data_IF_942039062963
#
_entry.id   IF_942039062963
#
_cell.length_a   1.000
_cell.length_b   1.000
_cell.length_c   1.000
_cell.angle_alpha   90.00
_cell.angle_beta   90.00
_cell.angle_gamma   90.00
#
_symmetry.space_group_name_H-M   'P 1'
#
loop_
_entity.id
_entity.type
_entity.pdbx_description
1 polymer ?
#
# COMPACT_ATOMS: atom_id res chain seq x y z
N UNK A 1 -16.84 -2.95 -9.69
CA UNK A 1 -15.14 -2.90 -10.73
C UNK A 1 -15.13 -1.90 -11.42
N UNK A 2 -14.64 -0.86 -11.78
CA UNK A 2 -14.68 -0.10 -12.55
C UNK A 2 -13.27 0.43 -13.28
N UNK A 3 -13.23 0.48 -14.51
CA UNK A 3 -12.27 1.21 -15.24
C UNK A 3 -11.24 2.50 -15.55
N UNK A 4 -10.84 2.87 -14.76
CA UNK A 4 -9.85 3.79 -14.58
C UNK A 4 -8.84 4.03 -15.14
N UNK A 5 -8.38 5.02 -15.85
CA UNK A 5 -7.38 5.88 -16.31
C UNK A 5 -6.55 6.67 -15.74
N UNK A 6 -5.31 6.52 -14.94
CA UNK A 6 -4.94 6.89 -14.32
C UNK A 6 -3.90 8.13 -14.75
N UNK A 7 -3.88 8.01 -16.00
CA UNK A 7 -3.16 9.22 -17.28
C UNK A 7 -3.86 8.96 -18.06
N UNK A 8 -5.23 9.69 -18.49
CA UNK A 8 -5.98 9.33 -19.62
C UNK A 8 -5.46 10.72 -21.06
N UNK A 9 -4.82 11.64 -20.46
CA UNK A 9 -3.49 12.38 -21.53
C UNK A 9 -2.70 11.26 -21.88
N UNK A 10 -2.08 10.41 -21.20
CA UNK A 10 -1.17 9.67 -22.02
C UNK A 10 -1.63 8.95 -23.34
N UNK A 11 -2.90 8.68 -23.19
CA UNK A 11 -3.70 8.11 -24.78
C UNK A 11 -3.44 8.87 -26.29
N UNK A 12 -2.87 10.42 -25.94
CA UNK A 12 -2.47 11.60 -26.59
C UNK A 12 -1.45 10.81 -27.30
N UNK A 13 -0.38 9.90 -26.96
CA UNK A 13 1.12 9.57 -27.88
C UNK A 13 0.25 8.76 -28.71
N UNK A 14 -0.59 8.22 -28.94
CA UNK A 14 -1.16 7.48 -29.94
C UNK A 14 -1.48 8.21 -30.99
N UNK A 15 -1.19 9.62 -30.88
CA UNK A 15 -1.45 10.75 -31.66
C UNK A 15 -0.16 10.72 -33.02
N UNK A 16 1.12 10.31 -32.03
CA UNK A 16 1.94 10.06 -33.05
C UNK A 16 2.57 9.59 -34.30
N UNK A 17 1.22 8.46 -34.00
CA UNK A 17 1.05 7.82 -35.35
C UNK A 17 1.04 8.50 -36.49
N UNK A 18 0.24 9.60 -36.56
CA UNK A 18 0.27 10.50 -37.61
C UNK A 18 1.36 10.74 -37.99
N UNK A 19 2.72 11.21 -37.72
CA UNK A 19 3.50 11.46 -38.41
C UNK A 19 3.66 10.77 -39.11
N UNK A 20 4.60 9.36 -39.16
CA UNK A 20 4.91 8.49 -39.81
C UNK A 20 3.40 7.93 -40.83
N UNK A 21 2.54 7.95 -40.32
CA UNK A 21 1.38 7.67 -41.40
C UNK A 21 1.20 8.68 -42.35
N UNK A 22 1.09 9.81 -41.88
CA UNK A 22 1.50 11.08 -42.91
C UNK A 22 2.93 10.95 -44.02
N UNK A 23 3.59 10.84 -43.29
CA UNK A 23 5.20 10.71 -44.36
C UNK A 23 5.36 9.57 -44.99
N UNK A 24 4.59 8.63 -44.96
CA UNK A 24 4.07 7.08 -45.24
C UNK A 24 3.08 7.47 -46.71
N UNK A 25 1.97 7.98 -46.53
CA UNK A 25 1.00 8.13 -47.51
C UNK A 25 1.91 9.68 -48.51
N UNK A 26 2.83 10.44 -48.26
CA UNK A 26 3.06 11.68 -49.21
C UNK A 26 4.18 11.28 -49.70
N UNK A 27 5.25 10.02 -48.97
CA UNK A 27 6.05 8.76 -50.39
C UNK A 27 5.11 8.53 -51.43
N UNK A 28 4.06 7.45 -50.67
CA UNK A 28 3.70 6.30 -51.56
C UNK A 28 2.83 7.28 -52.69
N UNK A 29 2.36 8.61 -52.61
CA UNK A 29 2.15 9.27 -53.81
C UNK A 29 2.97 9.83 -54.30
N UNK A 30 4.27 10.53 -54.42
CA UNK A 30 5.07 10.31 -54.93
C UNK A 30 5.98 9.10 -55.89
N UNK A 31 6.01 8.36 -55.02
CA UNK A 31 6.17 7.53 -55.78
C UNK A 31 5.06 6.40 -57.20
N UNK A 32 4.01 6.95 -56.55
CA UNK A 32 3.03 6.14 -58.04
C UNK A 32 3.15 7.40 -59.26
N UNK A 33 3.47 8.68 -58.89
CA UNK A 33 3.14 9.50 -59.58
C UNK A 33 5.00 9.47 -60.79
N UNK A 34 5.93 8.99 -60.01
CA UNK A 34 7.43 8.69 -60.81
C UNK A 34 6.93 7.63 -61.35
N UNK A 35 6.53 6.23 -60.73
CA UNK A 35 5.92 5.24 -62.06
C UNK A 35 5.43 5.42 -62.74
N UNK A 36 3.81 6.16 -62.78
CA UNK A 36 3.71 6.70 -63.66
C UNK A 36 3.88 6.78 -65.09
N UNK A 37 4.91 7.93 -64.78
CA UNK A 37 5.88 8.60 -65.68
C UNK A 37 6.84 7.36 -66.17
N UNK A 38 7.36 6.40 -65.69
CA UNK A 38 7.75 5.81 -66.21
C UNK A 38 7.48 4.37 -66.89
N UNK A 39 5.71 4.04 -66.60
CA UNK A 39 4.96 3.04 -67.31
C UNK A 39 5.64 1.85 -66.78
N UNK A 40 6.14 1.99 -65.09
CA UNK A 40 6.29 0.50 -64.42
C UNK A 40 4.53 0.13 -64.46
N UNK A 41 4.55 -1.01 -64.15
CA UNK A 41 2.96 -2.12 -63.03
C UNK A 41 3.85 -2.19 -61.73
N UNK A 42 1.83 -1.20 -61.53
CA UNK A 42 1.94 -1.51 -60.04
C UNK A 42 1.93 -2.65 -59.01
N UNK A 43 2.82 -2.84 -58.17
CA UNK A 43 3.05 -3.84 -57.58
C UNK A 43 2.24 -3.84 -56.50
N UNK A 44 2.05 -5.74 -56.24
CA UNK A 44 0.41 -6.41 -55.56
C UNK A 44 0.11 -5.44 -54.19
N UNK A 45 -1.10 -5.11 -53.90
CA UNK A 45 -1.37 -4.05 -52.82
C UNK A 45 -1.05 -4.88 -51.18
N UNK A 46 -0.79 -6.36 -51.29
CA UNK A 46 -0.83 -6.66 -49.98
C UNK A 46 0.14 -6.67 -49.17
N UNK A 47 1.49 -6.05 -49.53
CA UNK A 47 2.82 -5.89 -48.33
C UNK A 47 2.15 -4.87 -48.21
N UNK A 48 2.10 -3.52 -48.03
CA UNK A 48 1.88 -2.30 -47.51
C UNK A 48 0.67 -2.46 -46.39
N UNK A 49 -0.04 -2.89 -46.55
CA UNK A 49 -1.55 -3.05 -45.61
C UNK A 49 -1.23 -3.58 -44.85
N UNK A 50 -0.02 -4.73 -44.36
CA UNK A 50 0.51 -4.93 -43.03
C UNK A 50 1.10 -4.01 -41.96
N UNK A 51 2.05 -3.76 -42.98
CA UNK A 51 3.23 -2.90 -42.50
C UNK A 51 2.20 -1.67 -41.76
N UNK A 52 1.44 -0.85 -42.77
CA UNK A 52 0.64 -0.03 -41.88
C UNK A 52 -0.10 -0.64 -40.66
N UNK A 53 -0.93 -2.35 -40.50
CA UNK A 53 -1.63 -2.16 -39.72
C UNK A 53 -0.15 -2.33 -38.13
N UNK A 54 0.40 -3.12 -38.45
CA UNK A 54 1.82 -3.27 -37.51
C UNK A 54 2.29 -1.76 -36.88
N UNK A 55 1.90 -0.98 -37.54
CA UNK A 55 2.57 0.68 -37.41
C UNK A 55 1.64 1.41 -36.11
N UNK A 56 0.36 1.01 -36.50
CA UNK A 56 -0.86 1.50 -35.99
C UNK A 56 -1.02 0.46 -34.81
N UNK A 57 -1.52 -0.29 -34.64
CA UNK A 57 -1.29 -1.23 -33.52
C UNK A 57 -0.24 -1.13 -32.43
N UNK A 58 1.03 -1.18 -32.98
CA UNK A 58 1.91 -0.72 -31.92
C UNK A 58 2.42 0.67 -31.38
N UNK A 59 1.19 2.18 -32.13
CA UNK A 59 0.80 3.29 -31.59
C UNK A 59 -0.27 2.97 -30.48
N UNK A 60 -1.44 2.40 -31.07
CA UNK A 60 -2.06 1.97 -29.99
C UNK A 60 -1.98 1.26 -28.75
N UNK A 61 -0.90 0.11 -28.64
CA UNK A 61 -0.52 -0.42 -27.69
C UNK A 61 0.50 0.60 -26.83
N UNK A 62 1.36 1.09 -27.17
CA UNK A 62 1.73 2.37 -26.54
C UNK A 62 1.01 3.18 -25.75
N UNK A 63 0.13 3.96 -26.95
CA UNK A 63 -1.32 5.01 -26.00
C UNK A 63 -2.13 4.33 -24.94
N UNK A 64 -1.94 2.95 -24.69
CA UNK A 64 -2.98 1.74 -24.07
C UNK A 64 -1.72 2.10 -22.74
N UNK A 65 -0.42 1.18 -22.97
CA UNK A 65 0.18 1.62 -21.73
C UNK A 65 0.79 2.84 -21.49
N UNK A 66 0.37 4.10 -21.90
CA UNK A 66 0.50 5.33 -21.49
C UNK A 66 -0.05 5.44 -20.97
N UNK A 67 -1.69 5.57 -20.76
CA UNK A 67 -3.02 5.56 -20.27
C UNK A 67 -3.33 5.17 -18.90
N UNK A 68 -2.23 3.97 -18.62
CA UNK A 68 -2.06 2.99 -17.53
C UNK A 68 -3.49 2.84 -17.08
N UNK A 69 -4.51 1.81 -17.79
CA UNK A 69 -5.61 1.65 -17.53
C UNK A 69 -5.16 0.60 -16.03
N UNK A 70 -6.06 0.73 -14.71
CA UNK A 70 -6.21 0.26 -13.56
C UNK A 70 -7.76 -0.27 -13.66
N UNK A 71 -7.67 -1.33 -13.12
CA UNK A 71 -9.54 -1.70 -12.44
C UNK A 71 -9.24 -1.53 -11.11
N UNK A 72 -10.25 -0.20 -10.60
CA UNK A 72 -10.44 0.34 -9.28
C UNK A 72 -11.11 -0.42 -8.76
N UNK A 73 -11.62 -0.48 -7.65
CA UNK A 73 -12.44 -1.27 -7.04
C UNK A 73 -12.63 -0.68 -5.68
N UNK A 74 -13.69 -0.13 -6.00
CA UNK A 74 -14.61 1.07 -4.81
C UNK A 74 -14.96 0.38 -3.69
N UNK A 75 -14.42 -0.02 -2.57
CA UNK A 75 -15.10 -0.56 -1.46
C UNK A 75 -15.20 0.65 -0.50
N UNK A 76 -16.59 0.99 -0.11
CA UNK A 76 -17.16 2.15 0.59
C UNK A 76 -17.03 1.41 1.95
N UNK A 77 -16.11 1.78 2.89
CA UNK A 77 -16.28 1.51 4.39
C UNK A 77 -16.62 2.50 4.95
N UNK A 78 -17.45 1.95 5.45
CA UNK A 78 -18.09 3.13 6.56
C UNK A 78 -17.06 2.92 7.81
N UNK A 79 -16.60 4.17 7.81
CA UNK A 79 -16.08 4.24 9.10
C UNK A 79 -16.23 5.18 10.36
N UNK A 80 -15.94 5.04 11.49
CA UNK A 80 -16.80 5.68 12.73
C UNK A 80 -15.61 7.18 12.74
N UNK A 81 -15.84 7.70 12.81
CA UNK A 81 -15.43 9.30 12.83
C UNK A 81 -15.23 9.57 14.70
N UNK A 82 -15.92 9.11 15.04
CA UNK A 82 -16.06 9.57 16.53
C UNK A 82 -15.27 9.50 17.40
N UNK A 83 -14.93 7.44 17.32
CA UNK A 83 -14.65 6.67 17.92
C UNK A 83 -12.75 6.05 17.10
N UNK A 84 -11.92 6.02 18.20
CA UNK A 84 -10.80 5.22 17.26
C UNK A 84 -9.92 4.24 18.29
N UNK A 85 -9.09 3.14 18.45
CA UNK A 85 -8.75 2.43 18.80
C UNK A 85 -7.57 2.28 19.19
N UNK A 86 -6.00 2.67 20.04
CA UNK A 86 -4.90 1.82 19.58
C UNK A 86 -4.96 0.71 20.59
N UNK A 87 -4.08 -0.14 19.74
CA UNK A 87 -3.47 -1.16 20.77
C UNK A 87 -2.26 -1.29 20.86
N UNK A 88 -1.81 -1.32 22.31
CA UNK A 88 -0.74 -0.78 22.87
C UNK A 88 -0.28 -2.63 22.77
N UNK A 89 1.32 -2.91 22.30
CA UNK A 89 1.47 -4.43 22.72
C UNK A 89 3.01 -3.88 23.10
N UNK A 90 3.04 -4.54 24.67
CA UNK A 90 4.70 -4.80 25.05
C UNK A 90 4.96 -5.74 24.48
N UNK A 91 6.20 -5.20 23.81
CA UNK A 91 7.16 -5.84 22.99
C UNK A 91 8.79 -6.05 24.05
N UNK A 92 8.59 -6.29 25.36
CA UNK A 92 9.61 -6.53 26.45
C UNK A 92 10.12 -8.42 26.11
N UNK A 93 11.26 -8.21 26.22
CA UNK A 93 11.59 -9.47 26.26
C UNK A 93 10.83 -10.78 27.14
N UNK A 94 10.11 -10.68 28.28
CA UNK A 94 9.60 -11.34 28.93
C UNK A 94 8.06 -12.33 28.12
N UNK A 95 7.55 -11.55 27.07
CA UNK A 95 6.81 -11.53 26.29
C UNK A 95 7.40 -12.89 25.36
N UNK A 96 8.32 -12.91 25.09
CA UNK A 96 8.82 -14.42 24.47
C UNK A 96 7.93 -15.61 25.21
N UNK A 97 8.20 -15.56 26.38
CA UNK A 97 7.70 -16.64 27.26
C UNK A 97 6.61 -17.65 26.45
N UNK A 98 6.36 -18.88 26.79
CA UNK A 98 5.53 -19.64 26.59
C UNK A 98 5.25 -20.34 27.39
N UNK A 99 4.13 -21.45 27.35
CA UNK A 99 3.40 -22.51 28.19
C UNK A 99 4.30 -23.46 28.14
N UNK A 100 5.37 -23.72 26.91
CA UNK A 100 5.87 -25.06 26.76
C UNK A 100 6.90 -25.36 25.16
N UNK A 101 7.30 -26.21 24.83
CA UNK A 101 7.75 -26.63 23.35
C UNK A 101 6.14 -26.24 22.35
N UNK A 102 6.70 -25.38 21.45
CA UNK A 102 5.27 -25.73 20.55
C UNK A 102 4.32 -25.01 20.83
N UNK A 103 4.17 -24.28 21.89
CA UNK A 103 3.34 -22.97 22.31
C UNK A 103 3.27 -21.78 22.16
N UNK A 104 2.64 -20.92 21.56
CA UNK A 104 2.61 -19.76 20.99
C UNK A 104 3.04 -19.13 22.50
N UNK A 105 4.37 -17.57 22.15
CA UNK A 105 4.62 -17.07 22.91
C UNK A 105 3.69 -16.07 23.46
N UNK A 106 3.69 -15.33 24.13
CA UNK A 106 2.45 -14.33 25.28
C UNK A 106 2.55 -12.77 23.83
N UNK A 107 4.06 -13.23 23.35
CA UNK A 107 4.02 -12.00 22.42
C UNK A 107 2.78 -12.47 20.92
N UNK A 108 2.97 -13.88 20.31
CA UNK A 108 2.49 -14.15 19.66
C UNK A 108 0.55 -14.14 19.74
N UNK A 109 0.16 -14.36 21.08
CA UNK A 109 -0.87 -14.22 21.61
C UNK A 109 -1.59 -13.05 21.41
N UNK A 110 -0.70 -11.87 22.09
CA UNK A 110 -1.14 -10.55 22.14
C UNK A 110 -1.38 -10.48 20.50
N UNK A 111 -0.60 -10.30 19.56
CA UNK A 111 -0.72 -10.11 18.41
C UNK A 111 -1.78 -10.67 17.24
N UNK A 112 -2.70 -11.98 18.03
CA UNK A 112 -3.73 -12.53 17.62
C UNK A 112 -4.90 -12.14 18.17
N UNK A 113 -4.68 -11.34 19.25
CA UNK A 113 -5.54 -10.65 20.05
C UNK A 113 -6.25 -9.30 19.43
N UNK A 114 -4.91 -8.52 19.70
CA UNK A 114 -5.06 -7.66 18.81
C UNK A 114 -5.69 -7.48 16.88
N UNK A 115 -5.40 -8.67 16.53
CA UNK A 115 -6.48 -8.85 15.50
C UNK A 115 -7.47 -9.13 15.47
N UNK A 116 -7.68 -10.45 16.37
CA UNK A 116 -9.20 -10.43 16.39
C UNK A 116 -10.50 -9.66 17.19
N UNK A 117 -9.42 -8.78 17.90
CA UNK A 117 -10.21 -7.74 18.63
C UNK A 117 -10.27 -6.54 17.14
N UNK A 118 -9.62 -6.31 16.43
CA UNK A 118 -9.73 -5.18 14.96
C UNK A 118 -10.89 -6.10 14.16
N UNK A 119 -10.66 -7.12 14.12
CA UNK A 119 -11.50 -7.85 13.36
C UNK A 119 -13.38 -7.70 13.75
N UNK A 120 -13.65 -7.97 15.01
CA UNK A 120 -15.27 -7.87 16.20
C UNK A 120 -15.56 -5.86 15.08
N UNK A 121 -14.15 -4.91 15.37
CA UNK A 121 -14.72 -3.47 15.08
C UNK A 121 -14.28 -3.59 13.63
N UNK A 122 -15.25 -3.50 12.87
CA UNK A 122 -14.96 -3.42 11.21
C UNK A 122 -14.73 -1.64 11.13
N UNK A 123 -16.10 -1.37 11.63
CA UNK A 123 -16.02 0.15 11.30
C UNK A 123 -15.41 1.28 12.07
N UNK A 124 -14.71 0.79 13.36
CA UNK A 124 -13.78 1.38 14.12
C UNK A 124 -11.98 1.49 13.64
N UNK A 125 -11.85 2.46 13.30
CA UNK A 125 -10.14 2.24 12.79
C UNK A 125 -9.69 2.27 14.25
N UNK A 126 -8.39 1.28 14.08
CA UNK A 126 -7.55 0.41 14.97
C UNK A 126 -6.38 1.04 14.62
N UNK A 127 -5.02 1.53 15.31
CA UNK A 127 -4.33 1.69 15.57
C UNK A 127 -2.97 0.73 16.53
N UNK A 128 -1.62 0.72 15.79
CA UNK A 128 -1.01 -0.38 16.67
C UNK A 128 0.24 0.56 17.44
N UNK A 129 0.75 0.49 18.47
CA UNK A 129 1.76 0.85 19.05
C UNK A 129 2.55 0.01 19.92
N UNK A 130 3.90 0.08 20.24
CA UNK A 130 4.66 -0.84 20.70
C UNK A 130 4.57 -0.42 21.89
N UNK A 131 5.18 -0.79 23.38
CA UNK A 131 5.77 -0.44 24.47
C UNK A 131 6.92 -1.15 25.00
N UNK A 132 7.51 -0.31 25.55
CA UNK A 132 8.89 -0.84 26.37
C UNK A 132 9.05 0.05 27.86
N UNK A 133 10.17 0.77 27.63
CA UNK A 133 10.50 2.21 28.37
C UNK A 133 9.59 3.55 27.13
N UNK A 134 9.13 3.09 26.62
CA UNK A 134 8.43 4.26 25.54
C UNK A 134 7.30 3.83 24.86
N UNK A 135 6.49 4.67 24.42
CA UNK A 135 5.39 4.30 23.84
C UNK A 135 5.85 4.77 22.10
N UNK A 136 5.66 3.79 21.14
CA UNK A 136 6.03 4.08 19.35
C UNK A 136 4.88 3.29 18.70
N UNK A 137 4.35 4.55 18.08
CA UNK A 137 3.27 4.32 16.85
C UNK A 137 4.03 3.24 16.09
N UNK A 138 3.25 2.59 15.34
CA UNK A 138 3.86 1.79 14.56
C UNK A 138 2.47 1.93 13.05
N UNK A 139 1.67 2.15 13.34
CA UNK A 139 0.35 2.25 12.63
C UNK A 139 -0.72 3.13 13.26
N UNK A 140 -0.85 4.33 12.56
CA UNK A 140 -2.38 4.97 13.02
C UNK A 140 -3.47 4.67 12.87
N UNK A 141 -4.35 4.78 13.64
CA UNK A 141 -5.86 4.01 13.28
C UNK A 141 -6.51 4.43 11.88
N UNK A 142 -6.76 2.95 11.79
CA UNK A 142 -6.97 2.78 10.32
C UNK A 142 -7.99 1.55 10.26
N UNK A 143 -9.08 1.11 9.03
CA UNK A 143 -10.04 0.33 9.28
C UNK A 143 -9.54 -0.54 8.07
N UNK A 144 -8.51 -0.34 7.26
CA UNK A 144 -7.87 -1.47 6.58
C UNK A 144 -6.53 -2.41 7.30
N UNK A 145 -7.36 -3.72 7.27
CA UNK A 145 -7.10 -4.77 8.20
C UNK A 145 -5.96 -5.56 7.42
N UNK A 146 -5.57 -5.29 5.88
CA UNK A 146 -4.88 -5.85 5.63
C UNK A 146 -2.99 -5.04 6.07
N UNK A 147 -3.32 -3.84 6.47
CA UNK A 147 -2.55 -2.98 6.46
C UNK A 147 -1.80 -3.41 8.36
N UNK A 148 -3.29 -3.41 9.08
CA UNK A 148 -3.53 -3.75 10.42
C UNK A 148 -2.41 -5.30 10.81
N UNK A 149 -2.52 -6.36 9.68
CA UNK A 149 -1.59 -7.57 9.46
C UNK A 149 -1.23 -7.64 9.31
N UNK A 150 -0.23 -7.01 8.38
CA UNK A 150 1.03 -6.28 7.55
C UNK A 150 1.86 -5.91 9.07
N UNK A 151 1.55 -4.89 9.87
CA UNK A 151 2.28 -4.09 10.63
C UNK A 151 2.03 -5.16 11.84
N UNK A 152 0.85 -5.52 12.29
CA UNK A 152 1.58 -6.71 13.27
C UNK A 152 2.17 -7.66 13.16
N UNK A 153 2.24 -8.84 11.83
CA UNK A 153 2.97 -9.62 11.43
C UNK A 153 4.37 -9.22 11.41
N UNK A 154 4.94 -8.17 10.75
CA UNK A 154 6.06 -7.72 10.30
C UNK A 154 6.70 -6.47 10.68
N UNK A 155 6.37 -5.48 11.19
CA UNK A 155 6.50 -4.45 11.78
C UNK A 155 6.89 -4.72 13.04
N UNK A 156 6.11 -5.20 13.57
CA UNK A 156 6.10 -5.77 15.79
C UNK A 156 7.12 -6.94 15.65
N UNK A 157 8.02 -5.97 16.70
CA UNK A 157 8.74 -7.41 17.05
C UNK A 157 9.42 -6.93 18.23
N UNK A 158 9.93 -8.31 18.99
CA UNK A 158 10.61 -8.00 20.27
C UNK A 158 11.29 -6.76 20.64
N UNK A 159 11.61 -5.80 21.78
CA UNK A 159 12.57 -4.40 21.26
C UNK A 159 12.84 -3.99 20.28
N UNK A 160 11.67 -3.61 19.29
CA UNK A 160 11.39 -2.81 18.39
C UNK A 160 10.99 -1.02 18.96
N UNK A 161 11.42 -0.55 18.70
CA UNK A 161 13.07 -0.26 17.94
C UNK A 161 14.23 -0.52 19.26
N UNK A 162 14.97 -1.78 18.96
CA UNK A 162 16.00 -2.22 19.86
C UNK A 162 16.53 -1.43 20.90
N UNK A 163 17.27 -1.85 22.10
CA UNK A 163 18.15 -0.82 22.75
C UNK A 163 19.00 -0.13 22.44
N UNK A 164 19.21 1.51 22.42
CA UNK A 164 20.12 2.27 22.33
C UNK A 164 21.85 1.64 22.77
N UNK A 165 22.44 0.96 23.25
CA UNK A 165 23.10 0.34 23.45
C UNK A 165 23.24 -1.01 23.59
N UNK A 166 24.14 -1.87 23.30
CA UNK A 166 24.31 -3.34 23.43
C UNK A 166 24.40 -3.97 24.96
N UNK A 167 24.26 -3.02 26.42
CA UNK A 167 24.20 -3.75 27.53
C UNK A 167 23.14 -3.32 28.40
N UNK A 168 22.27 -2.47 27.89
CA UNK A 168 21.07 -1.78 28.08
C UNK A 168 20.09 -2.82 27.73
N UNK A 169 19.33 -3.38 28.79
CA UNK A 169 17.98 -4.33 28.33
C UNK A 169 16.65 -2.86 28.80
N UNK A 170 15.98 -2.54 27.30
CA UNK A 170 14.66 -1.72 27.88
C UNK A 170 13.97 -2.59 28.72
N UNK A 171 12.97 -2.29 29.90
CA UNK A 171 12.28 -2.68 30.67
C UNK A 171 10.73 -2.06 30.54
N UNK A 172 9.96 -2.77 30.57
CA UNK A 172 8.48 -2.17 30.37
C UNK A 172 8.58 -0.87 31.65
N UNK A 173 7.62 0.16 31.24
CA UNK A 173 7.16 1.06 32.24
C UNK A 173 5.81 1.24 31.91
N UNK A 174 4.62 1.55 32.89
CA UNK A 174 3.19 1.92 33.06
C UNK A 174 3.25 3.67 32.34
N UNK A 175 4.42 4.08 32.88
CA UNK A 175 4.89 5.81 32.55
C UNK A 175 4.62 6.17 31.02
N UNK A 176 5.18 5.14 30.60
CA UNK A 176 5.05 5.20 29.00
C UNK A 176 4.10 5.23 28.49
N UNK A 177 2.85 4.93 29.15
CA UNK A 177 1.59 5.44 28.70
C UNK A 177 1.13 6.49 28.75
N UNK A 178 1.25 7.39 29.53
CA UNK A 178 1.42 9.25 29.73
C UNK A 178 2.00 9.81 28.52
N UNK A 179 2.97 8.93 27.52
CA UNK A 179 2.77 9.51 26.23
C UNK A 179 1.87 9.74 25.23
N UNK A 180 0.82 8.86 25.53
CA UNK A 180 -0.54 8.83 24.76
C UNK A 180 -0.99 10.02 24.22
N UNK A 181 -1.71 10.63 25.72
CA UNK A 181 -2.29 12.00 25.48
C UNK A 181 -1.60 12.96 24.99
N UNK A 182 -0.09 13.15 25.07
CA UNK A 182 0.28 14.03 24.99
C UNK A 182 0.87 13.82 23.57
N UNK A 183 1.47 12.97 22.50
CA UNK A 183 1.96 12.45 21.82
C UNK A 183 1.05 12.57 20.29
N UNK A 184 -0.02 13.36 20.73
CA UNK A 184 -1.32 13.17 19.47
C UNK A 184 -1.87 11.71 18.94
N UNK A 185 -1.74 10.84 19.52
CA UNK A 185 -2.01 9.30 19.10
C UNK A 185 -3.40 9.75 18.50
N UNK A 186 -4.13 10.37 19.03
CA UNK A 186 -5.66 10.76 18.43
C UNK A 186 -5.75 11.86 17.94
N UNK A 187 -6.62 12.30 16.83
CA UNK A 187 -7.08 13.33 16.46
C UNK A 187 -8.13 14.36 17.37
N UNK A 188 -7.67 15.55 17.59
CA UNK A 188 -8.86 16.13 18.76
C UNK A 188 -10.30 15.94 18.03
N UNK A 189 -10.98 15.49 16.86
CA UNK A 189 -12.00 15.94 16.81
C UNK A 189 -12.49 14.68 17.02
N UNK A 190 -11.85 12.76 17.11
CA UNK A 190 -12.29 11.51 18.22
C UNK A 190 -12.39 12.13 19.66
N UNK A 191 -13.91 11.86 19.75
CA UNK A 191 -14.71 11.97 20.99
C UNK A 191 -14.47 10.61 21.93
N UNK A 192 -14.27 9.13 21.43
CA UNK A 192 -14.31 8.11 22.04
C UNK A 192 -12.97 7.72 21.79
N UNK A 193 -12.21 7.36 22.41
CA UNK A 193 -10.60 7.22 22.72
C UNK A 193 -10.66 6.03 23.35
N UNK A 194 -10.07 4.64 22.96
CA UNK A 194 -9.65 3.56 23.53
C UNK A 194 -8.46 3.17 23.44
N UNK A 195 -7.44 2.98 24.42
CA UNK A 195 -6.02 2.49 24.32
C UNK A 195 -6.19 1.00 24.89
N UNK A 196 -6.06 -0.19 24.30
CA UNK A 196 -5.92 -1.28 24.95
C UNK A 196 -4.44 -1.85 24.88
N UNK A 197 -4.56 -2.34 26.10
CA UNK A 197 -2.70 -2.46 26.32
C UNK A 197 -2.89 -4.33 26.45
N UNK A 198 -1.59 -4.38 25.47
CA UNK A 198 -1.90 -6.69 25.42
C UNK A 198 0.13 -6.39 26.31
N UNK A 199 -0.18 -6.34 27.75
CA UNK A 199 1.27 -6.97 28.20
C UNK A 199 0.99 -8.29 29.57
N UNK A 200 2.19 -8.36 30.05
CA UNK A 200 2.08 -9.58 30.78
C UNK A 200 2.03 -9.41 32.23
N UNK A 201 2.14 -7.93 32.43
CA UNK A 201 2.27 -7.58 34.24
C UNK A 201 3.63 -7.46 34.26
N UNK A 202 4.62 -7.96 33.75
CA UNK A 202 5.73 -7.73 34.21
C UNK A 202 6.53 -6.12 34.04
N UNK A 203 6.52 -5.06 35.18
CA UNK A 203 7.07 -3.99 34.95
C UNK A 203 7.95 -3.86 36.27
N UNK A 204 8.94 -2.78 35.82
CA UNK A 204 10.05 -2.12 36.96
C UNK A 204 8.76 -1.98 38.16
N UNK A 205 9.39 -1.99 39.74
CA UNK A 205 8.87 -1.52 40.69
C UNK A 205 8.30 0.04 40.18
N UNK A 206 7.14 0.89 40.07
CA UNK A 206 7.40 2.60 40.80
C UNK A 206 7.94 2.69 41.76
N UNK A 207 8.64 3.34 41.26
CA UNK A 207 9.57 4.43 42.67
C UNK A 207 9.27 5.46 42.84
#
# INVERSE_FOLDING_TARGET
MELAFLTPLGALVGLSALAPLAVYRAREGRVRDIRAALHLDEPSRGSHLSLVIALVAICGLVALAAAQPVLATTREVRERTDAQVFVVVDTSRSMLASKGPGALSRFDRARRIAQELADQLPEVPVGVASMTDGLLPHLFPTTDRQVLEATLGKTLDIESPGPSTFFSTRATTYDALEAAPTLNYFPRAVKKRVLVVLTDGETRPLE
#
